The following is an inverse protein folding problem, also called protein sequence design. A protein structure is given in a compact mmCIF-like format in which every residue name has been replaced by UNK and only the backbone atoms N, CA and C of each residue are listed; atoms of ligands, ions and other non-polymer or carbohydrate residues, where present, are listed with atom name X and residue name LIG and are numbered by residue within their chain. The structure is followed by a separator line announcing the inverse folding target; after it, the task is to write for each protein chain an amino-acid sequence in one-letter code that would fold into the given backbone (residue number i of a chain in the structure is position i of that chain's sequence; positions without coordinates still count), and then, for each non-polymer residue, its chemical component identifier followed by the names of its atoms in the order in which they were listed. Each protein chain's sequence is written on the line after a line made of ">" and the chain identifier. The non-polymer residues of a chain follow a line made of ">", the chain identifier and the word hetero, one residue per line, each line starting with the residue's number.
data_IF_829865190844
#
_entry.id   IF_829865190844
#
_cell.length_a   1.000
_cell.length_b   1.000
_cell.length_c   1.000
_cell.angle_alpha   90.00
_cell.angle_beta   90.00
_cell.angle_gamma   90.00
#
_symmetry.space_group_name_H-M   'P 1'
#
loop_
_entity.id
_entity.type
_entity.pdbx_description
1 polymer ?
#
# COMPACT_ATOMS: atom_id res chain seq x y z
N UNK A 1 28.57 61.68 33.20
CA UNK A 1 27.05 60.62 33.74
C UNK A 1 26.81 59.59 32.56
N UNK A 2 27.81 58.98 33.18
CA UNK A 2 27.45 57.90 33.93
C UNK A 2 26.86 56.51 33.04
N UNK A 3 27.70 54.97 32.91
CA UNK A 3 27.91 54.61 33.42
C UNK A 3 27.08 53.28 33.91
N UNK A 4 27.14 51.81 33.67
CA UNK A 4 27.95 51.13 33.83
C UNK A 4 27.64 49.75 33.93
N UNK A 5 27.77 48.58 32.87
CA UNK A 5 28.36 47.53 33.11
C UNK A 5 27.65 45.85 32.89
N UNK A 6 28.77 45.11 32.58
CA UNK A 6 27.99 44.18 32.45
C UNK A 6 28.08 43.15 33.75
N UNK A 7 27.04 41.78 34.18
CA UNK A 7 27.97 40.69 34.47
C UNK A 7 27.89 39.50 34.00
N UNK A 8 28.21 38.84 33.88
CA UNK A 8 28.13 36.98 33.52
C UNK A 8 28.01 36.45 34.65
N UNK A 9 27.19 35.34 34.70
CA UNK A 9 27.28 33.90 35.04
C UNK A 9 27.92 33.59 36.38
N UNK A 10 26.96 31.95 37.19
CA UNK A 10 27.72 31.07 37.73
C UNK A 10 25.97 30.14 38.17
N UNK A 11 26.29 29.31 37.45
CA UNK A 11 26.65 27.89 37.65
C UNK A 11 26.61 27.51 39.25
N UNK A 12 25.57 26.17 39.26
CA UNK A 12 25.97 24.99 40.15
C UNK A 12 24.92 23.88 39.48
N UNK A 13 26.02 22.75 38.98
CA UNK A 13 25.34 21.68 38.36
C UNK A 13 25.26 20.70 39.27
N UNK A 14 24.30 19.67 39.38
CA UNK A 14 24.61 18.39 39.70
C UNK A 14 24.06 17.14 38.50
N UNK A 15 24.89 16.80 37.77
CA UNK A 15 24.50 15.89 36.99
C UNK A 15 23.57 14.15 37.34
N UNK A 16 22.82 13.59 36.84
CA UNK A 16 22.37 12.57 37.13
C UNK A 16 22.12 11.80 35.55
N UNK A 17 22.91 11.14 35.25
CA UNK A 17 22.85 10.87 33.84
C UNK A 17 21.64 9.45 33.60
N UNK A 18 20.92 9.90 32.49
CA UNK A 18 20.71 8.22 31.32
C UNK A 18 21.24 8.68 30.07
N UNK A 19 21.71 7.18 30.06
CA UNK A 19 21.72 7.15 28.41
C UNK A 19 21.51 8.03 27.15
N UNK A 20 22.17 8.54 26.48
CA UNK A 20 21.90 8.83 25.69
C UNK A 20 21.39 8.17 24.38
N UNK A 21 20.45 7.53 23.85
CA UNK A 21 20.01 6.87 22.76
C UNK A 21 19.52 7.81 21.39
N UNK A 22 20.48 8.41 20.81
CA UNK A 22 19.62 8.86 19.62
C UNK A 22 18.88 7.84 18.63
N UNK A 23 17.93 8.38 18.81
CA UNK A 23 16.70 7.82 17.65
C UNK A 23 16.51 9.12 16.74
N UNK A 24 16.83 10.19 16.55
CA UNK A 24 16.44 11.34 15.48
C UNK A 24 15.82 10.27 14.08
N UNK A 25 14.35 10.07 13.97
CA UNK A 25 13.57 9.34 13.42
C UNK A 25 12.80 10.95 13.23
N UNK A 26 13.05 11.98 12.34
CA UNK A 26 12.23 12.84 12.11
C UNK A 26 11.47 12.37 11.07
N UNK A 27 10.76 11.63 11.44
CA UNK A 27 9.23 11.85 10.35
C UNK A 27 8.40 12.64 10.15
N UNK A 28 9.11 13.60 9.34
CA UNK A 28 8.77 14.86 9.24
C UNK A 28 6.70 14.61 9.39
N UNK A 29 6.25 15.10 10.52
CA UNK A 29 4.78 15.21 10.10
C UNK A 29 4.40 15.90 8.93
N UNK A 30 3.27 14.80 8.70
CA UNK A 30 2.89 15.29 7.30
C UNK A 30 1.23 16.40 7.30
N UNK A 31 1.67 17.15 6.81
CA UNK A 31 0.17 18.31 6.47
C UNK A 31 -0.87 17.84 5.88
N UNK A 32 -1.69 18.04 6.48
CA UNK A 32 -3.39 17.53 6.11
C UNK A 32 -3.54 18.17 4.48
N UNK A 33 -2.62 18.99 4.05
CA UNK A 33 -2.44 20.00 2.90
C UNK A 33 -1.23 18.94 1.96
N UNK A 34 -0.57 17.98 2.15
CA UNK A 34 0.61 17.23 1.81
C UNK A 34 -0.53 16.20 0.73
N UNK A 35 0.43 16.78 -0.52
CA UNK A 35 -0.25 15.98 -1.61
C UNK A 35 -0.83 14.24 -1.41
N UNK A 36 0.35 13.65 -0.78
CA UNK A 36 -0.01 12.53 -0.62
C UNK A 36 -0.92 11.92 0.36
N UNK A 37 -1.14 13.47 1.33
CA UNK A 37 -2.39 13.20 2.33
C UNK A 37 -4.02 13.44 1.23
N UNK A 38 -4.29 14.41 0.43
CA UNK A 38 -4.72 14.69 0.05
C UNK A 38 -5.29 13.77 -1.40
N UNK A 39 -4.21 13.07 -1.62
CA UNK A 39 -4.54 12.00 -2.90
C UNK A 39 -5.19 10.46 -2.03
N UNK A 40 -4.66 10.33 -0.49
CA UNK A 40 -4.97 9.46 0.23
C UNK A 40 -6.49 9.50 0.24
N UNK A 41 -6.70 10.90 1.15
CA UNK A 41 -8.10 10.70 1.63
C UNK A 41 -9.09 11.04 0.40
N UNK A 42 -9.29 11.60 -1.35
CA UNK A 42 -9.27 11.73 -1.86
C UNK A 42 -9.40 11.00 -2.89
N UNK A 43 -9.13 9.66 -3.06
CA UNK A 43 -9.24 8.67 -3.54
C UNK A 43 -9.74 6.90 -2.89
N UNK A 44 -10.08 7.49 -1.69
CA UNK A 44 -10.28 6.44 -0.35
C UNK A 44 -11.65 5.87 -1.19
N UNK A 45 -12.70 6.67 -1.59
CA UNK A 45 -13.67 5.78 -2.02
C UNK A 45 -13.46 4.47 -3.48
N UNK A 46 -13.13 5.70 -4.49
CA UNK A 46 -12.77 4.90 -5.55
C UNK A 46 -11.45 3.51 -5.09
N UNK A 47 -10.49 3.46 -4.55
CA UNK A 47 -9.86 2.21 -3.57
C UNK A 47 -10.92 1.22 -2.72
N UNK A 48 -12.09 1.81 -2.04
CA UNK A 48 -13.06 0.85 -1.48
C UNK A 48 -13.91 0.16 -2.50
N UNK A 49 -14.20 0.97 -3.61
CA UNK A 49 -15.01 0.30 -4.68
C UNK A 49 -14.00 -0.74 -5.55
N UNK A 50 -12.53 -0.64 -5.81
CA UNK A 50 -12.06 -1.57 -6.18
C UNK A 50 -11.84 -2.64 -5.52
N UNK A 51 -11.49 -2.70 -4.42
CA UNK A 51 -11.27 -3.77 -3.46
C UNK A 51 -12.45 -4.76 -3.29
N UNK A 52 -14.29 -3.87 -3.30
CA UNK A 52 -15.08 -4.67 -3.06
C UNK A 52 -16.00 -5.12 -4.51
N UNK A 53 -14.52 -5.10 -5.52
CA UNK A 53 -15.31 -5.43 -6.72
C UNK A 53 -15.19 -7.47 -7.24
N UNK A 54 -16.05 -7.97 -7.70
CA UNK A 54 -16.06 -9.55 -7.44
C UNK A 54 -14.79 -9.80 -7.84
N UNK A 55 -14.71 -9.52 -8.76
CA UNK A 55 -13.02 -9.95 -9.60
C UNK A 55 -12.00 -10.33 -8.44
N UNK A 56 -11.99 -8.88 -7.73
CA UNK A 56 -10.46 -8.69 -6.70
C UNK A 56 -11.05 -9.44 -5.02
N UNK A 57 -12.40 -9.63 -4.96
CA UNK A 57 -12.89 -10.31 -3.71
C UNK A 57 -12.64 -11.96 -4.57
N UNK A 58 -12.73 -12.62 -5.42
CA UNK A 58 -12.48 -13.58 -6.03
C UNK A 58 -11.23 -14.17 -5.84
N UNK A 59 -10.39 -13.37 -6.41
CA UNK A 59 -8.90 -13.51 -6.34
C UNK A 59 -8.57 -13.39 -5.31
N UNK A 60 -9.38 -12.75 -4.17
CA UNK A 60 -8.24 -12.80 -2.46
C UNK A 60 -9.08 -14.00 -2.42
N UNK A 61 -9.71 -14.48 -2.49
CA UNK A 61 -10.44 -16.26 -1.93
C UNK A 61 -9.80 -17.03 -2.39
N UNK A 62 -8.56 -16.72 -3.54
CA UNK A 62 -7.72 -17.22 -4.17
C UNK A 62 -8.63 -18.30 -5.39
N UNK A 63 -9.83 -17.83 -5.50
CA UNK A 63 -10.89 -18.32 -7.22
C UNK A 63 -10.49 -17.17 -8.07
N UNK A 64 -9.63 -18.11 -8.43
CA UNK A 64 -8.83 -16.99 -9.48
C UNK A 64 -8.64 -18.85 -10.90
N UNK A 65 -8.63 -18.37 -12.15
CA UNK A 65 -8.44 -19.41 -12.84
C UNK A 65 -7.11 -18.34 -13.46
N UNK A 66 -6.46 -19.96 -14.05
CA UNK A 66 -4.74 -19.34 -14.88
C UNK A 66 -5.04 -18.63 -16.36
N UNK A 67 -6.01 -19.07 -16.88
CA UNK A 67 -6.24 -18.17 -18.02
C UNK A 67 -7.03 -16.86 -17.67
N UNK A 68 -7.03 -16.00 -16.80
CA UNK A 68 -8.10 -15.15 -16.45
C UNK A 68 -6.78 -14.67 -15.71
N UNK A 69 -5.85 -15.07 -15.07
CA UNK A 69 -4.54 -14.39 -14.55
C UNK A 69 -3.75 -13.81 -15.53
N UNK A 70 -3.30 -14.75 -16.39
CA UNK A 70 -2.61 -14.45 -17.83
C UNK A 70 -3.25 -13.44 -18.92
N UNK A 71 -4.55 -13.10 -18.42
CA UNK A 71 -5.01 -11.75 -19.41
C UNK A 71 -4.98 -11.18 -18.31
N UNK A 72 -5.34 -10.87 -17.07
CA UNK A 72 -4.92 -9.76 -16.56
C UNK A 72 -3.17 -9.22 -16.42
N UNK A 73 -3.05 -10.42 -16.41
CA UNK A 73 -0.93 -9.60 -16.66
C UNK A 73 -0.81 -9.81 -17.57
N UNK A 74 -1.32 -9.50 -18.96
CA UNK A 74 -1.30 -9.01 -19.86
C UNK A 74 -1.59 -7.45 -20.37
N UNK A 75 -3.36 -7.43 -19.50
CA UNK A 75 -3.47 -5.72 -18.91
C UNK A 75 -2.80 -4.88 -18.65
N UNK A 76 -1.89 -5.49 -17.53
CA UNK A 76 -0.90 -5.33 -16.54
C UNK A 76 0.23 -4.68 -17.64
N UNK A 77 0.99 -5.33 -18.50
CA UNK A 77 2.05 -5.02 -19.41
C UNK A 77 1.44 -3.73 -20.10
N UNK A 78 0.59 -3.78 -20.53
CA UNK A 78 0.34 -2.32 -21.94
C UNK A 78 -0.12 -1.04 -20.69
N UNK A 79 -0.74 -1.45 -19.72
CA UNK A 79 -0.72 -0.11 -19.03
C UNK A 79 0.60 0.16 -18.65
N UNK A 80 1.50 -0.64 -17.96
CA UNK A 80 2.93 0.01 -17.23
C UNK A 80 3.74 0.45 -18.23
N UNK A 81 3.68 -0.90 -19.17
CA UNK A 81 4.40 -0.02 -21.10
C UNK A 81 4.13 1.41 -20.88
N UNK A 82 3.14 1.88 -21.63
CA UNK A 82 2.19 2.90 -21.55
C UNK A 82 2.84 4.32 -20.47
N UNK A 83 2.59 3.60 -19.34
CA UNK A 83 2.98 4.66 -17.76
C UNK A 83 4.61 5.13 -18.25
N UNK A 84 5.40 3.98 -18.30
CA UNK A 84 7.09 3.68 -17.88
C UNK A 84 7.33 4.26 -19.24
N UNK A 85 6.85 4.65 -20.80
CA UNK A 85 7.46 5.07 -21.46
C UNK A 85 6.66 6.80 -21.43
N UNK A 86 5.58 6.90 -20.93
CA UNK A 86 5.51 8.37 -20.69
C UNK A 86 5.73 9.16 -19.48
N UNK A 87 6.33 8.37 -18.51
CA UNK A 87 7.57 8.63 -17.78
C UNK A 87 9.07 8.44 -17.85
N UNK A 88 9.26 8.23 -18.67
CA UNK A 88 10.51 8.14 -19.42
C UNK A 88 10.36 9.14 -20.14
N UNK A 89 10.00 9.43 -21.34
CA UNK A 89 9.97 10.42 -21.99
C UNK A 89 9.75 12.40 -21.21
N UNK A 90 9.00 11.94 -20.07
CA UNK A 90 8.91 13.46 -19.30
C UNK A 90 10.09 13.09 -18.26
N UNK A 91 11.01 12.54 -18.16
CA UNK A 91 11.99 12.67 -16.74
C UNK A 91 12.58 13.67 -16.47
N UNK A 92 12.79 14.46 -17.19
CA UNK A 92 13.37 15.76 -16.59
C UNK A 92 12.37 16.46 -16.45
N UNK A 93 10.72 16.19 -16.80
CA UNK A 93 9.69 17.44 -16.32
C UNK A 93 9.90 17.80 -14.77
N UNK A 94 9.74 18.98 -14.42
CA UNK A 94 9.86 19.05 -12.74
C UNK A 94 9.17 18.93 -11.86
N UNK A 95 7.57 18.33 -12.48
CA UNK A 95 6.94 17.39 -11.86
C UNK A 95 7.05 15.99 -11.82
N UNK A 96 7.80 15.08 -12.53
CA UNK A 96 8.30 14.35 -13.01
C UNK A 96 9.68 13.35 -12.51
N UNK A 97 10.66 14.45 -12.67
CA UNK A 97 11.77 14.43 -11.72
C UNK A 97 11.96 13.40 -10.31
N UNK A 98 11.09 13.87 -9.30
CA UNK A 98 11.23 13.59 -8.33
C UNK A 98 10.66 12.54 -7.74
N UNK A 99 9.63 11.88 -8.81
CA UNK A 99 8.67 10.62 -8.34
C UNK A 99 9.75 9.38 -9.49
N UNK A 100 10.76 9.96 -10.20
CA UNK A 100 11.15 9.14 -11.38
C UNK A 100 12.46 7.91 -10.54
N UNK A 101 11.77 7.19 -10.57
CA UNK A 101 12.45 5.76 -10.02
C UNK A 101 12.30 4.65 -10.56
N UNK A 102 13.25 4.37 -11.64
CA UNK A 102 12.72 3.48 -13.20
C UNK A 102 13.26 2.39 -12.02
N UNK A 103 14.60 2.23 -11.45
CA UNK A 103 15.22 0.96 -11.50
C UNK A 103 14.29 0.29 -10.15
N UNK A 104 13.71 1.00 -9.31
CA UNK A 104 12.88 0.35 -8.28
C UNK A 104 11.50 0.45 -8.48
N UNK A 105 10.75 1.22 -9.66
CA UNK A 105 9.19 0.87 -9.84
C UNK A 105 9.20 0.29 -10.96
N UNK A 106 10.09 -0.04 -11.99
CA UNK A 106 9.53 0.09 -13.61
C UNK A 106 9.30 -1.39 -13.39
N UNK A 107 7.96 -2.00 -13.86
CA UNK A 107 7.70 -3.36 -14.03
C UNK A 107 7.45 -3.90 -15.61
N UNK A 108 7.52 -3.19 -16.66
CA UNK A 108 7.49 -3.80 -18.12
C UNK A 108 8.41 -4.61 -17.71
N UNK A 109 9.59 -4.90 -17.55
CA UNK A 109 10.35 -5.95 -17.64
C UNK A 109 9.88 -7.00 -17.02
N UNK A 110 9.89 -7.16 -15.82
CA UNK A 110 9.38 -8.26 -15.12
C UNK A 110 7.93 -8.77 -15.49
N UNK A 111 6.92 -7.59 -16.19
CA UNK A 111 5.96 -8.33 -16.76
C UNK A 111 5.63 -9.05 -17.63
N UNK A 112 7.22 -8.90 -18.94
CA UNK A 112 7.61 -9.45 -19.83
C UNK A 112 7.92 -11.07 -19.44
N UNK A 113 8.90 -11.21 -18.70
CA UNK A 113 8.88 -12.17 -18.02
C UNK A 113 7.86 -13.24 -17.46
N UNK A 114 6.80 -12.79 -17.21
CA UNK A 114 5.77 -13.42 -16.38
C UNK A 114 4.37 -13.77 -17.58
N UNK A 115 4.89 -13.16 -19.08
CA UNK A 115 3.97 -13.29 -20.22
C UNK A 115 5.07 -14.31 -20.91
N UNK A 116 5.97 -14.40 -21.08
CA UNK A 116 7.14 -15.50 -21.68
C UNK A 116 6.65 -16.92 -20.57
N UNK A 117 6.44 -16.49 -19.32
CA UNK A 117 6.12 -17.99 -18.36
C UNK A 117 4.69 -18.32 -18.72
N UNK A 118 3.68 -17.54 -18.87
CA UNK A 118 2.31 -18.24 -19.62
C UNK A 118 2.14 -18.08 -20.55
N UNK A 119 3.09 -17.66 -21.95
CA UNK A 119 2.19 -17.79 -23.43
C UNK A 119 4.03 -18.43 -24.32
N UNK A 120 4.94 -18.65 -23.32
CA UNK A 120 5.73 -18.91 -24.24
C UNK A 120 7.01 -18.06 -24.83
N UNK A 121 7.62 -18.04 -25.62
CA UNK A 121 8.63 -17.16 -25.98
C UNK A 121 8.06 -16.54 -27.06
N UNK A 122 7.28 -16.49 -27.34
CA UNK A 122 6.54 -15.83 -28.47
C UNK A 122 5.00 -14.72 -28.14
N UNK A 123 5.20 -14.89 -26.63
CA UNK A 123 3.97 -14.41 -25.83
C UNK A 123 3.54 -12.92 -26.58
N UNK A 124 4.08 -11.77 -27.12
CA UNK A 124 4.30 -10.81 -27.86
C UNK A 124 3.24 -11.00 -28.83
N UNK A 125 3.43 -11.85 -29.45
CA UNK A 125 2.29 -12.07 -30.28
C UNK A 125 0.76 -12.82 -29.99
N UNK A 126 0.70 -13.69 -29.10
CA UNK A 126 -0.24 -14.27 -28.62
C UNK A 126 -1.15 -13.11 -27.60
N UNK A 127 -1.05 -12.17 -26.98
CA UNK A 127 -1.40 -10.70 -26.22
C UNK A 127 -1.63 -9.52 -27.46
N UNK A 128 -2.81 -8.99 -26.92
CA UNK A 128 -3.25 -8.04 -27.41
C UNK A 128 -3.89 -6.90 -26.75
N UNK A 129 -4.19 -5.82 -26.91
CA UNK A 129 -4.44 -4.69 -26.18
C UNK A 129 -6.47 -4.72 -26.24
N UNK A 130 -6.97 -5.04 -25.26
CA UNK A 130 -8.81 -5.12 -25.42
C UNK A 130 -9.08 -3.95 -25.12
N UNK A 131 -10.52 -4.50 -25.25
CA UNK A 131 -11.26 -3.01 -25.12
C UNK A 131 -11.61 -2.84 -24.22
N UNK A 132 -11.30 -3.17 -23.47
CA UNK A 132 -11.70 -2.52 -21.88
C UNK A 132 -10.33 -1.90 -21.04
N UNK A 133 -8.87 -2.36 -21.57
CA UNK A 133 -7.69 -1.87 -21.35
C UNK A 133 -7.23 -1.06 -22.35
N UNK A 134 -7.63 -0.94 -23.45
CA UNK A 134 -7.62 0.61 -24.28
C UNK A 134 -7.33 1.85 -24.18
N UNK A 135 -8.71 2.10 -23.20
CA UNK A 135 -9.12 3.47 -22.63
C UNK A 135 -7.71 3.79 -21.45
N UNK A 136 -7.57 2.77 -20.70
CA UNK A 136 -6.38 3.22 -19.75
C UNK A 136 -4.93 3.79 -20.49
N UNK A 137 -4.63 3.03 -21.58
CA UNK A 137 -3.35 2.92 -22.11
C UNK A 137 -3.21 4.22 -23.05
N UNK A 138 -4.81 4.60 -23.64
CA UNK A 138 -4.75 5.65 -24.31
C UNK A 138 -5.09 7.14 -23.60
N UNK A 139 -5.47 6.92 -22.50
CA UNK A 139 -5.29 7.91 -21.62
C UNK A 139 -3.84 8.34 -21.19
N UNK A 140 -3.15 7.41 -20.75
CA UNK A 140 -1.62 7.53 -20.47
C UNK A 140 -0.85 7.92 -21.40
N UNK A 141 -0.94 7.85 -22.84
CA UNK A 141 -0.50 8.47 -23.58
C UNK A 141 -0.98 10.34 -24.06
N UNK A 142 -2.22 10.40 -23.88
CA UNK A 142 -2.81 11.48 -23.73
C UNK A 142 -2.32 12.04 -22.58
N UNK A 143 -2.04 11.75 -21.60
CA UNK A 143 -1.72 12.99 -20.52
C UNK A 143 -0.06 13.24 -20.24
N UNK A 144 0.61 12.11 -20.67
CA UNK A 144 1.98 12.13 -21.04
C UNK A 144 2.92 13.11 -22.04
N UNK A 145 1.57 13.39 -23.16
CA UNK A 145 1.82 14.13 -24.17
C UNK A 145 1.29 15.70 -24.54
N UNK A 146 0.03 15.45 -23.51
CA UNK A 146 -0.08 16.72 -22.97
C UNK A 146 -0.70 17.71 -21.77
N UNK A 147 -0.29 16.81 -20.80
CA UNK A 147 -0.02 17.44 -19.34
C UNK A 147 0.15 16.34 -18.56
N UNK A 148 1.69 16.32 -18.48
CA UNK A 148 2.84 15.87 -17.89
C UNK A 148 2.48 15.16 -16.27
N UNK A 149 1.74 16.69 -15.25
CA UNK A 149 1.79 16.57 -14.19
C UNK A 149 0.66 15.33 -13.64
N UNK A 150 -0.49 15.02 -14.74
CA UNK A 150 -1.26 14.26 -14.51
C UNK A 150 -0.94 12.59 -14.46
N UNK A 151 0.83 12.26 -14.71
CA UNK A 151 1.31 11.40 -14.91
C UNK A 151 1.95 10.94 -13.42
N UNK A 152 1.95 11.69 -12.57
CA UNK A 152 1.81 11.67 -11.05
C UNK A 152 0.43 10.85 -10.60
N UNK A 153 -0.37 11.15 -10.76
CA UNK A 153 -1.78 10.30 -10.37
C UNK A 153 -1.99 9.16 -11.04
N UNK A 154 -1.36 8.75 -11.93
CA UNK A 154 -1.00 6.96 -12.14
C UNK A 154 0.23 6.55 -12.16
N UNK A 155 1.18 7.01 -11.93
CA UNK A 155 2.10 6.46 -11.10
C UNK A 155 1.91 6.09 -9.58
N UNK A 156 1.03 7.31 -9.02
CA UNK A 156 0.81 7.13 -7.47
C UNK A 156 -0.07 5.63 -7.41
N UNK A 157 -0.89 5.86 -8.27
CA UNK A 157 -2.59 5.12 -8.12
C UNK A 157 -2.00 3.68 -8.14
N UNK A 158 -0.83 3.43 -9.25
CA UNK A 158 -0.54 1.74 -9.51
C UNK A 158 1.10 1.49 -8.89
N UNK A 159 1.88 2.32 -8.62
CA UNK A 159 2.87 1.88 -7.69
C UNK A 159 2.77 1.59 -6.39
N UNK A 160 1.64 2.61 -5.79
CA UNK A 160 1.65 2.64 -4.20
C UNK A 160 0.79 1.35 -3.65
N UNK A 161 -0.03 1.11 -5.18
CA UNK A 161 -0.97 -0.13 -4.50
C UNK A 161 -0.51 -1.56 -5.20
N UNK A 162 0.82 -1.39 -5.85
CA UNK A 162 1.58 -2.56 -5.86
C UNK A 162 2.22 -2.97 -4.81
N UNK A 163 3.05 -1.59 -4.04
CA UNK A 163 4.08 -1.74 -2.83
C UNK A 163 3.11 -1.93 -1.45
N UNK A 164 1.64 -1.95 -1.74
CA UNK A 164 0.85 -1.99 -0.87
C UNK A 164 0.48 -3.42 -0.85
N UNK A 165 -0.95 -3.24 -1.41
CA UNK A 165 -1.55 -4.86 -1.79
C UNK A 165 -1.42 -6.12 -2.82
N UNK A 166 -0.49 -5.65 -3.66
CA UNK A 166 0.62 -6.50 -3.95
C UNK A 166 0.94 -7.44 -3.77
N UNK A 167 1.42 -7.20 -2.19
CA UNK A 167 2.19 -8.54 -1.75
C UNK A 167 1.78 -9.47 -1.06
N UNK A 168 0.37 -9.19 -1.18
CA UNK A 168 -1.03 -9.97 -0.76
C UNK A 168 -1.40 -11.36 -1.69
N UNK A 169 -1.82 -10.75 -2.63
CA UNK A 169 -2.02 -10.84 -4.33
C UNK A 169 -1.05 -11.91 -5.11
N UNK A 170 -0.05 -11.40 -4.68
CA UNK A 170 1.66 -12.65 -5.00
C UNK A 170 1.10 -13.61 -4.31
N UNK A 171 1.34 -13.55 -2.98
CA UNK A 171 0.80 -15.22 -1.73
C UNK A 171 -0.59 -15.70 -2.74
N UNK A 172 -1.67 -15.35 -2.65
CA UNK A 172 -2.70 -16.06 -2.76
C UNK A 172 -2.39 -16.35 -4.62
N UNK A 173 -1.85 -15.40 -5.40
CA UNK A 173 -1.83 -16.04 -6.70
C UNK A 173 -1.12 -17.23 -6.57
N UNK A 174 0.38 -17.23 -6.19
CA UNK A 174 1.10 -18.78 -6.13
C UNK A 174 0.41 -19.42 -5.43
N UNK A 175 -0.22 -19.31 -4.82
CA UNK A 175 -1.02 -20.85 -3.94
C UNK A 175 -1.90 -21.41 -4.41
N UNK A 176 -2.99 -20.58 -5.14
CA UNK A 176 -4.12 -20.49 -6.22
C UNK A 176 -4.14 -20.99 -7.25
N UNK A 177 -2.43 -20.72 -8.47
CA UNK A 177 -2.21 -21.48 -9.80
C UNK A 177 -0.94 -22.23 -9.42
N UNK A 178 -1.37 -22.54 -8.13
CA UNK A 178 0.40 -23.60 -8.22
C UNK A 178 1.57 -23.24 -8.75
N UNK A 179 1.97 -21.63 -8.55
CA UNK A 179 3.06 -21.45 -8.99
C UNK A 179 4.56 -22.00 -7.86
N UNK A 180 5.45 -21.64 -9.31
CA UNK A 180 6.41 -21.99 -8.41
C UNK A 180 7.45 -21.13 -7.36
N UNK A 181 7.73 -21.31 -6.37
CA UNK A 181 8.30 -21.00 -5.01
C UNK A 181 9.82 -19.94 -5.88
N UNK A 182 10.15 -20.43 -6.37
CA UNK A 182 11.38 -19.47 -7.10
C UNK A 182 10.98 -18.01 -7.63
N UNK A 183 9.48 -18.06 -8.26
CA UNK A 183 8.97 -16.95 -8.35
C UNK A 183 8.62 -16.22 -9.74
N UNK A 184 8.61 -17.52 -10.82
CA UNK A 184 8.29 -17.30 -11.93
C UNK A 184 6.86 -17.12 -12.60
N UNK A 185 6.53 -16.46 -13.60
CA UNK A 185 4.96 -15.88 -13.40
C UNK A 185 4.59 -14.97 -12.67
N UNK A 186 5.84 -14.52 -11.77
CA UNK A 186 5.08 -13.61 -10.34
C UNK A 186 6.35 -12.19 -10.09
N UNK A 187 7.08 -12.07 -10.94
CA UNK A 187 8.02 -11.03 -11.53
C UNK A 187 7.77 -9.82 -11.01
N UNK A 188 6.21 -9.67 -11.39
CA UNK A 188 5.28 -7.98 -11.32
C UNK A 188 5.26 -7.73 -10.17
N UNK A 189 5.44 -8.71 -8.57
CA UNK A 189 4.97 -8.16 -7.94
C UNK A 189 6.55 -8.66 -6.64
N UNK A 190 7.32 -8.54 -7.51
CA UNK A 190 8.99 -8.65 -6.52
C UNK A 190 9.62 -7.25 -7.53
N UNK A 191 10.30 -6.44 -6.54
CA UNK A 191 10.65 -5.54 -6.68
C UNK A 191 12.05 -5.40 -5.85
N UNK A 192 12.83 -5.97 -6.96
CA UNK A 192 14.24 -6.33 -6.15
C UNK A 192 15.43 -4.81 -6.04
N UNK A 193 15.03 -3.64 -6.58
CA UNK A 193 15.75 -2.92 -6.34
C UNK A 193 15.31 -1.82 -4.83
N UNK A 194 13.89 -2.65 -4.14
CA UNK A 194 13.63 -2.40 -2.99
C UNK A 194 13.43 -3.13 -1.68
N UNK A 195 14.63 -3.05 -0.66
CA UNK A 195 14.88 -3.64 -0.02
C UNK A 195 13.94 -3.60 1.38
N UNK A 196 13.50 -2.53 1.25
CA UNK A 196 12.37 -2.14 2.89
C UNK A 196 10.85 -1.19 2.32
N UNK A 197 9.83 -2.16 1.54
CA UNK A 197 8.61 -1.34 1.47
C UNK A 197 8.04 -0.25 1.90
N UNK A 198 8.09 -0.74 2.94
CA UNK A 198 7.54 0.85 3.89
C UNK A 198 7.78 1.49 3.92
N UNK A 199 9.78 1.74 3.86
CA UNK A 199 10.53 3.29 3.84
C UNK A 199 10.49 3.42 2.42
N UNK A 200 10.27 2.69 1.18
CA UNK A 200 10.38 3.50 0.19
C UNK A 200 8.87 3.69 -0.06
N UNK A 201 8.11 3.10 0.41
CA UNK A 201 6.55 4.20 0.28
C UNK A 201 6.72 5.57 1.52
N UNK A 202 6.85 5.53 2.13
CA UNK A 202 7.65 6.70 3.07
C UNK A 202 8.24 8.01 2.26
N UNK A 203 9.03 7.05 1.29
CA UNK A 203 10.35 8.02 0.68
C UNK A 203 9.39 8.36 -0.90
N UNK A 204 8.60 8.03 -1.39
CA UNK A 204 7.90 8.36 -2.85
C UNK A 204 6.63 9.07 -2.21
N UNK A 205 6.11 9.29 -1.03
CA UNK A 205 5.34 10.28 -0.35
C UNK A 205 6.31 11.91 -0.13
N UNK A 206 7.00 10.93 0.45
CA UNK A 206 7.87 12.35 0.63
C UNK A 206 8.18 13.58 -0.38
N UNK A 207 8.84 12.72 -1.46
CA UNK A 207 8.77 12.92 -2.52
C UNK A 207 7.88 13.77 -3.90
N UNK A 208 6.72 13.33 -3.55
CA UNK A 208 5.40 13.50 -3.91
C UNK A 208 5.08 15.68 -3.17
N UNK A 209 5.24 15.34 -2.05
CA UNK A 209 4.51 15.86 -1.36
C UNK A 209 6.03 17.39 -1.59
N UNK A 210 7.01 17.58 -1.87
CA UNK A 210 8.41 17.88 -2.43
C UNK A 210 8.11 19.00 -3.86
N UNK A 211 6.42 18.45 -4.44
CA UNK A 211 6.46 18.83 -5.60
C UNK A 211 5.58 20.38 -5.60
N UNK A 212 5.83 21.37 -6.06
CA UNK A 212 5.45 22.54 -6.01
C UNK A 212 4.25 22.71 -6.63
N UNK A 213 2.93 22.55 -5.97
CA UNK A 213 2.15 22.63 -6.56
C UNK A 213 0.83 23.46 -5.84
N UNK A 214 -0.21 24.10 -6.49
CA UNK A 214 -1.02 24.79 -5.58
C UNK A 214 -2.39 24.01 -5.76
N UNK A 215 -3.42 24.80 -5.38
CA UNK A 215 -4.82 23.96 -4.90
C UNK A 215 -4.88 23.31 -5.98
N UNK A 216 -5.43 24.39 -7.39
CA UNK A 216 -6.07 23.31 -8.52
C UNK A 216 -5.47 21.99 -9.17
N UNK A 217 -3.84 22.38 -9.14
CA UNK A 217 -3.08 20.99 -9.65
C UNK A 217 -3.07 20.08 -8.82
N UNK A 218 -3.61 20.07 -7.55
CA UNK A 218 -3.64 18.73 -6.27
C UNK A 218 -4.83 18.62 -6.68
N UNK A 219 -5.74 19.04 -6.97
CA UNK A 219 -7.19 18.74 -6.87
C UNK A 219 -7.05 17.61 -8.85
N UNK A 220 -6.31 18.89 -9.30
CA UNK A 220 -6.46 18.23 -10.83
C UNK A 220 -6.18 16.64 -10.93
N UNK A 221 -4.73 16.29 -9.80
CA UNK A 221 -4.14 14.93 -9.67
C UNK A 221 -5.34 14.43 -9.04
N UNK A 222 -6.01 14.63 -8.02
CA UNK A 222 -6.67 14.04 -7.22
C UNK A 222 -8.25 13.41 -7.72
N UNK A 223 -8.43 14.01 -9.18
CA UNK A 223 -9.68 13.86 -9.90
C UNK A 223 -9.10 12.75 -11.05
N UNK A 224 -7.81 13.02 -11.59
CA UNK A 224 -7.10 11.72 -12.59
C UNK A 224 -7.04 10.64 -11.83
N UNK A 225 -6.42 10.55 -10.52
CA UNK A 225 -6.12 9.07 -9.91
C UNK A 225 -7.71 8.49 -9.55
N UNK A 226 -8.71 9.14 -9.23
CA UNK A 226 -10.14 8.66 -9.46
C UNK A 226 -10.21 8.09 -11.15
N UNK A 227 -9.82 8.87 -12.29
CA UNK A 227 -10.22 8.27 -12.82
C UNK A 227 -8.96 6.89 -13.59
N UNK A 228 -8.07 6.99 -12.94
CA UNK A 228 -6.94 5.98 -12.76
C UNK A 228 -7.93 4.82 -11.96
N UNK A 229 -8.46 4.86 -11.26
CA UNK A 229 -9.64 3.94 -10.95
C UNK A 229 -10.61 3.35 -11.46
N UNK A 230 -11.08 4.09 -12.08
CA UNK A 230 -11.73 3.55 -12.95
C UNK A 230 -11.50 2.99 -14.22
N UNK A 231 -10.20 3.69 -14.73
CA UNK A 231 -10.12 2.35 -15.66
C UNK A 231 -9.25 1.27 -15.00
N UNK A 232 -8.77 0.55 -13.87
CA UNK A 232 -8.75 -0.60 -13.37
C UNK A 232 -10.13 -1.12 -13.07
N UNK A 233 -11.13 -0.29 -12.77
CA UNK A 233 -12.24 -0.84 -12.75
C UNK A 233 -12.86 -1.59 -14.05
N UNK A 234 -12.64 -0.74 -15.31
CA UNK A 234 -12.61 -1.40 -16.58
C UNK A 234 -12.50 -2.50 -16.77
N UNK A 235 -11.06 -2.65 -16.62
CA UNK A 235 -10.05 -3.84 -16.21
C UNK A 235 -10.28 -5.28 -16.22
N UNK A 236 -10.88 -4.23 -14.40
CA UNK A 236 -11.27 -5.99 -14.21
C UNK A 236 -13.36 -6.22 -14.33
N UNK A 237 -13.62 -5.39 -15.01
CA UNK A 237 -15.25 -5.59 -15.55
C UNK A 237 -14.79 -6.77 -16.68
N UNK A 238 -13.81 -6.45 -17.69
CA UNK A 238 -13.78 -6.99 -18.42
C UNK A 238 -13.06 -8.39 -18.27
N UNK A 239 -12.60 -8.93 -17.35
CA UNK A 239 -12.03 -9.93 -16.57
C UNK A 239 -12.71 -10.79 -16.40
N UNK A 240 -13.89 -10.12 -15.57
CA UNK A 240 -15.00 -10.94 -14.60
C UNK A 240 -16.02 -11.17 -16.02
N UNK A 241 -16.49 -10.43 -16.62
CA UNK A 241 -17.04 -10.82 -18.51
C UNK A 241 -16.58 -11.99 -19.15
N UNK A 242 -14.75 -11.96 -19.24
CA UNK A 242 -14.14 -13.22 -19.63
C UNK A 242 -14.35 -14.82 -18.85
N UNK A 243 -13.95 -14.28 -17.70
CA UNK A 243 -14.40 -15.22 -16.52
C UNK A 243 -15.54 -16.13 -16.73
N UNK A 244 -16.42 -15.35 -16.84
CA UNK A 244 -17.71 -16.22 -16.94
C UNK A 244 -17.96 -16.96 -18.18
N UNK A 245 -17.25 -16.99 -19.34
CA UNK A 245 -17.73 -17.36 -20.41
C UNK A 245 -15.85 -18.89 -20.32
N UNK A 246 -15.41 -19.01 -18.98
CA UNK A 246 -14.39 -19.81 -19.35
C UNK A 246 -14.88 -21.39 -18.63
N UNK A 247 -14.81 -22.52 -19.21
CA UNK A 247 -15.02 -23.37 -18.36
C UNK A 247 -13.78 -23.92 -18.27
N UNK A 248 -13.17 -23.32 -17.11
CA UNK A 248 -12.22 -24.32 -16.10
C UNK A 248 -12.76 -24.51 -15.01
N UNK A 249 -12.66 -26.04 -14.14
CA UNK A 249 -12.97 -26.13 -13.02
C UNK A 249 -11.81 -25.12 -12.43
N UNK A 250 -12.72 -24.30 -11.45
CA UNK A 250 -12.12 -23.47 -10.44
C UNK A 250 -11.90 -24.01 -9.30
N UNK A 251 -10.27 -24.34 -9.22
CA UNK A 251 -9.75 -25.55 -8.43
C UNK A 251 -9.54 -24.55 -7.08
N UNK A 252 -10.78 -24.77 -6.04
CA UNK A 252 -10.98 -24.25 -4.45
C UNK A 252 -9.99 -24.74 -4.10
N UNK A 253 -9.08 -23.98 -3.23
CA UNK A 253 -7.82 -24.08 -2.91
C UNK A 253 -8.55 -24.88 -1.26
N UNK A 254 -8.79 -26.00 -1.36
CA UNK A 254 -9.38 -26.93 -0.53
C UNK A 254 -9.96 -26.42 0.85
N UNK A 255 -10.88 -26.91 1.86
CA UNK A 255 -10.86 -26.16 2.95
C UNK A 255 -9.40 -25.70 3.85
N UNK A 256 -8.68 -24.86 3.19
CA UNK A 256 -7.68 -23.88 4.12
C UNK A 256 -8.47 -22.51 4.46
N UNK A 257 -8.44 -22.75 5.62
CA UNK A 257 -9.31 -21.32 6.34
C UNK A 257 -8.67 -19.93 5.21
N UNK A 258 -10.43 -19.65 5.03
CA UNK A 258 -10.00 -18.19 3.95
C UNK A 258 -8.74 -17.43 4.43
N UNK A 259 -8.36 -17.01 4.08
CA UNK A 259 -6.90 -16.10 4.20
C UNK A 259 -7.36 -14.85 4.77
N UNK A 260 -8.76 -14.85 4.51
CA UNK A 260 -9.44 -13.74 5.54
C UNK A 260 -9.70 -13.98 7.24
N UNK A 261 -9.32 -15.44 7.48
CA UNK A 261 -9.25 -15.92 8.64
C UNK A 261 -8.25 -16.13 9.36
N UNK A 262 -7.17 -16.70 8.29
CA UNK A 262 -5.88 -16.29 8.82
C UNK A 262 -5.03 -15.15 8.22
N UNK A 263 -5.44 -14.08 8.89
CA UNK A 263 -4.43 -12.22 8.61
C UNK A 263 -4.14 -12.71 10.11
N UNK A 264 -3.22 -12.87 10.23
CA UNK A 264 -2.34 -12.53 11.43
C UNK A 264 -2.27 -11.19 11.43
N UNK A 265 -2.59 -10.67 12.76
CA UNK A 265 -2.70 -9.37 13.02
C UNK A 265 -1.79 -8.21 12.42
N UNK A 266 -0.91 -8.39 12.45
CA UNK A 266 0.46 -7.52 11.93
C UNK A 266 0.16 -7.45 10.44
N UNK A 267 -0.48 -7.69 9.36
CA UNK A 267 -0.22 -7.99 7.69
C UNK A 267 -1.74 -6.70 7.35
N UNK A 268 -2.83 -6.72 8.37
CA UNK A 268 -3.72 -6.09 7.97
C UNK A 268 -3.11 -4.16 7.96
N UNK A 269 -2.52 -4.03 9.03
CA UNK A 269 -1.81 -2.99 9.62
C UNK A 269 -0.67 -2.33 7.98
N UNK A 270 -0.92 -2.97 7.21
CA UNK A 270 0.09 -2.21 6.30
C UNK A 270 -0.24 -1.80 4.65
N UNK A 271 -2.36 -1.65 4.83
CA UNK A 271 -2.79 -0.94 3.79
C UNK A 271 -3.02 0.06 4.30
N UNK A 272 -2.65 1.38 3.83
CA UNK A 272 -2.97 2.05 4.68
C UNK A 272 -4.19 2.42 4.43
N UNK A 273 -5.28 2.40 3.54
CA UNK A 273 -6.66 2.23 4.08
C UNK A 273 -7.39 1.65 4.45
N UNK A 274 -7.10 0.33 5.24
CA UNK A 274 -7.44 -0.68 5.90
C UNK A 274 -7.28 -0.05 7.25
N UNK A 275 -5.83 0.29 7.88
CA UNK A 275 -5.48 0.74 9.35
C UNK A 275 -6.62 2.36 9.03
N UNK A 276 -6.59 2.89 8.40
CA UNK A 276 -7.67 3.94 9.02
C UNK A 276 -9.21 3.38 9.05
N UNK A 277 -9.44 2.60 7.99
CA UNK A 277 -10.88 2.18 8.48
C UNK A 277 -11.05 1.26 10.36
N UNK A 278 -9.98 0.58 10.59
CA UNK A 278 -10.01 0.09 12.08
C UNK A 278 -9.79 0.92 12.95
N UNK A 279 -9.50 2.74 12.66
CA UNK A 279 -9.26 3.57 13.52
C UNK A 279 -10.83 4.46 13.47
N UNK A 280 -11.24 4.14 12.92
CA UNK A 280 -12.60 4.96 12.85
C UNK A 280 -13.67 3.80 13.33
N UNK A 281 -13.75 2.72 13.06
CA UNK A 281 -15.00 1.66 13.03
C UNK A 281 -14.81 1.36 14.71
N UNK A 282 -14.39 2.21 15.96
CA UNK A 282 -15.01 2.11 17.10
C UNK A 282 -15.16 0.93 18.03
N UNK A 283 -14.20 -0.43 17.66
CA UNK A 283 -14.80 -1.83 18.35
C UNK A 283 -14.80 -2.38 19.55
N UNK A 284 -15.58 -2.13 20.30
CA UNK A 284 -15.35 -2.56 22.15
C UNK A 284 -14.72 -3.62 21.93
N UNK A 285 -14.40 -4.93 21.09
CA UNK A 285 -13.07 -5.82 21.58
C UNK A 285 -12.05 -5.46 21.43
N UNK A 286 -11.85 -4.31 21.00
CA UNK A 286 -10.11 -4.26 21.27
C UNK A 286 -9.57 -3.97 22.82
N UNK A 287 -10.77 -2.69 23.58
CA UNK A 287 -10.70 -2.78 24.96
C UNK A 287 -10.61 -4.16 25.40
N UNK A 288 -11.31 -5.01 25.02
CA UNK A 288 -11.52 -6.24 25.83
C UNK A 288 -11.00 -7.48 25.73
N UNK A 289 -9.91 -7.73 24.29
CA UNK A 289 -8.74 -8.06 23.95
C UNK A 289 -7.66 -7.50 24.49
N UNK A 290 -7.49 -6.18 24.67
CA UNK A 290 -6.04 -5.94 25.24
C UNK A 290 -6.12 -5.89 26.88
N UNK A 291 -7.44 -5.32 27.52
CA UNK A 291 -7.85 -5.90 28.84
C UNK A 291 -7.04 -7.52 29.13
N UNK A 292 -7.29 -8.97 28.21
CA UNK A 292 -7.73 -10.00 28.57
C UNK A 292 -6.17 -10.54 27.99
N UNK A 293 -5.53 -9.80 27.48
CA UNK A 293 -4.24 -10.00 27.18
C UNK A 293 -3.13 -9.40 28.23
N UNK A 294 -3.51 -8.23 28.36
CA UNK A 294 -2.41 -7.97 30.13
C UNK A 294 -2.87 -8.69 31.12
N UNK A 295 -3.84 -9.82 31.40
CA UNK A 295 -4.40 -10.32 32.48
C UNK A 295 -3.78 -11.80 32.03
N UNK A 296 -3.50 -12.72 30.84
CA UNK A 296 -2.70 -13.11 30.60
C UNK A 296 -0.81 -12.96 31.10
N UNK A 297 -0.34 -11.93 30.94
CA UNK A 297 0.66 -11.65 31.58
C UNK A 297 1.70 -12.20 32.94
N UNK A 298 2.14 -13.10 33.24
CA UNK A 298 2.35 -13.36 34.87
C UNK A 298 2.57 -12.18 35.78
N UNK A 299 3.59 -11.06 35.17
CA UNK A 299 3.73 -9.94 36.45
C UNK A 299 2.49 -9.00 36.21
N UNK A 300 1.34 -9.27 35.21
CA UNK A 300 0.43 -8.06 35.61
C UNK A 300 -0.85 -8.82 36.43
N UNK A 301 -0.49 -10.87 36.44
CA UNK A 301 -1.80 -11.29 37.17
C UNK A 301 -0.85 -11.49 38.87
N UNK A 302 0.41 -11.70 38.78
CA UNK A 302 0.70 -10.48 40.41
C UNK A 302 0.38 -9.42 40.76
N UNK A 303 0.52 -8.31 39.96
CA UNK A 303 0.78 -7.14 40.21
C UNK A 303 -1.31 -6.82 40.61
N UNK A 304 -2.10 -7.30 39.82
CA UNK A 304 -3.25 -7.60 40.15
C UNK A 304 -3.97 -8.53 41.59
N UNK A 305 -3.44 -9.53 41.57
CA UNK A 305 -3.62 -9.93 43.06
C UNK A 305 -3.07 -9.65 44.08
N UNK A 306 -1.93 -8.58 43.81
CA UNK A 306 -1.47 -7.79 44.86
C UNK A 306 -2.03 -6.77 45.14
N UNK A 307 -2.75 -5.87 44.03
CA UNK A 307 -3.88 -4.76 44.30
C UNK A 307 -4.71 -5.09 45.43
N UNK A 308 -5.73 -6.82 45.06
CA UNK A 308 -6.67 -6.82 45.13
C UNK A 308 -6.93 -7.83 46.93
N UNK A 309 -5.27 -8.14 47.22
CA UNK A 309 -5.15 -8.44 48.40
C UNK A 309 -4.96 -7.31 49.51
N UNK A 310 -4.23 -5.97 48.61
CA UNK A 310 -3.75 -4.62 50.08
C UNK A 310 -5.74 -4.00 49.91
N UNK A 311 -5.99 -4.24 48.41
CA UNK A 311 -7.55 -3.46 48.56
C UNK A 311 -8.53 -4.51 50.02
N UNK A 312 -8.00 -6.09 50.17
CA UNK A 312 -8.99 -6.59 51.10
C UNK A 312 -8.69 -6.41 52.48
N UNK A 313 -7.36 -6.51 52.73
CA UNK A 313 -6.74 -6.17 53.69
C UNK A 313 -7.21 -4.60 54.20
N UNK A 314 -7.34 -3.36 53.54
CA UNK A 314 -7.77 -2.25 54.09
C UNK A 314 -9.01 -2.58 54.29
N UNK A 315 -9.86 -3.20 53.58
CA UNK A 315 -11.04 -3.47 53.81
C UNK A 315 -11.52 -3.97 55.27
N UNK A 316 -10.62 -5.51 55.19
CA UNK A 316 -10.72 -5.82 56.92
C UNK A 316 -10.42 -4.97 57.75
N UNK A 317 -9.28 -3.86 57.90
CA UNK A 317 -9.07 -3.02 58.81
C UNK A 317 -10.18 -1.66 59.04
N UNK A 318 -11.12 -2.01 58.12
CA UNK A 318 -12.03 -0.99 58.18
C UNK A 318 -13.72 -1.65 58.85
N UNK A 319 -13.65 -3.02 58.95
CA UNK A 319 -14.63 -3.86 59.94
C UNK A 319 -14.18 -4.28 61.20
N UNK A 320 -13.41 -4.13 61.89
CA UNK A 320 -12.72 -4.27 62.98
C UNK A 320 -12.59 -3.51 64.03
#
# INVERSE_FOLDING_TARGET
>A
MDNTVISEAKSNGVTKGGARIVVDGDVEALSPTDLSEVLFEGTKESHDRAENCQFVKDFLRGRIQRELFKRGTAALYFVYSAMEEEIEKNRDHPHIAPIYFPTELHRRDALARDLEYFYGENWDSEISLTAGTKPYVDRIHEVGETDPLLLVAHSYTRYMGDLSGGQILKKVAQRALKLPTTGEGLNFYQFEGIHNHSGFKQLYRSRMNELELDVEMRQRIVDESNRAFGFNMMVFTELEEIGSTIKEDIQDAGPGHSHAEIMERDDINKCPYYAAKMAASGNPTHACNLLMMLLRHPPCQVALATCIAVLAGCASWYFV
#
